data_IF_231907769920
#
_entry.id   IF_231907769920
#
_cell.length_a   1.000
_cell.length_b   1.000
_cell.length_c   1.000
_cell.angle_alpha   90.00
_cell.angle_beta   90.00
_cell.angle_gamma   90.00
#
_symmetry.space_group_name_H-M   'P 1'
#
loop_
_entity.id
_entity.type
_entity.pdbx_description
1 polymer ?
#
# COMPACT_ATOMS: atom_id res chain seq x y z
N UNK A 1 -15.15 6.01 -61.15
CA UNK A 1 -15.42 7.71 -60.94
C UNK A 1 -17.06 7.41 -60.23
N UNK A 2 -16.76 8.36 -58.67
CA UNK A 2 -17.78 8.91 -58.35
C UNK A 2 -18.17 7.38 -57.12
N UNK A 3 -17.81 7.98 -55.96
CA UNK A 3 -18.03 8.63 -54.61
C UNK A 3 -19.31 8.26 -54.21
N UNK A 4 -19.03 7.30 -53.03
CA UNK A 4 -20.10 6.91 -52.02
C UNK A 4 -19.31 7.65 -50.42
N UNK A 5 -19.99 8.62 -50.51
CA UNK A 5 -19.92 9.54 -48.59
C UNK A 5 -20.84 7.83 -47.66
N UNK A 6 -20.40 7.69 -46.58
CA UNK A 6 -20.90 7.75 -45.43
C UNK A 6 -20.39 7.82 -43.97
N UNK A 7 -20.91 9.20 -43.96
CA UNK A 7 -21.13 9.54 -42.59
C UNK A 7 -20.63 9.04 -41.48
N UNK A 8 -19.12 9.50 -41.00
CA UNK A 8 -18.71 9.64 -39.47
C UNK A 8 -19.78 9.85 -38.56
N UNK A 9 -20.74 9.08 -38.25
CA UNK A 9 -20.98 9.09 -36.56
C UNK A 9 -20.36 9.45 -35.57
N UNK A 10 -20.66 10.59 -35.28
CA UNK A 10 -19.98 11.03 -33.74
C UNK A 10 -20.81 10.56 -32.64
N UNK A 11 -19.96 9.53 -32.05
CA UNK A 11 -20.25 8.93 -30.85
C UNK A 11 -20.58 9.82 -29.68
N UNK A 12 -20.95 11.00 -29.39
CA UNK A 12 -21.03 11.60 -28.18
C UNK A 12 -21.08 10.62 -27.32
N UNK A 13 -19.70 10.05 -26.54
CA UNK A 13 -19.86 9.78 -25.26
C UNK A 13 -19.52 10.78 -24.29
N UNK A 14 -20.67 11.60 -24.27
CA UNK A 14 -20.49 12.82 -22.72
C UNK A 14 -20.84 12.39 -21.80
N UNK A 15 -20.38 11.16 -21.06
CA UNK A 15 -20.38 10.88 -19.90
C UNK A 15 -19.60 10.26 -19.14
N UNK A 16 -18.09 10.68 -19.56
CA UNK A 16 -17.11 9.88 -18.49
C UNK A 16 -15.83 10.76 -18.22
N UNK A 17 -15.70 12.33 -18.43
CA UNK A 17 -15.35 13.26 -18.62
C UNK A 17 -15.46 14.35 -17.27
N UNK A 18 -15.75 13.76 -16.20
CA UNK A 18 -16.09 13.76 -14.70
C UNK A 18 -14.50 14.28 -14.17
N UNK A 19 -14.11 15.61 -14.52
CA UNK A 19 -12.46 15.45 -13.38
C UNK A 19 -12.67 14.93 -11.84
N UNK A 20 -11.44 14.49 -11.35
CA UNK A 20 -11.43 14.02 -10.19
C UNK A 20 -11.38 15.16 -9.45
N UNK A 21 -12.93 15.62 -9.44
CA UNK A 21 -13.55 17.14 -8.78
C UNK A 21 -14.48 15.96 -7.04
N UNK A 22 -13.13 16.03 -6.00
CA UNK A 22 -13.77 15.74 -4.94
C UNK A 22 -14.76 16.60 -4.32
N UNK A 23 -15.70 16.61 -4.95
CA UNK A 23 -16.96 17.18 -4.26
C UNK A 23 -17.17 16.37 -3.05
N UNK A 24 -16.27 16.79 -2.03
CA UNK A 24 -16.40 16.05 -0.62
C UNK A 24 -16.45 17.38 0.54
N UNK A 25 -17.35 18.42 0.04
CA UNK A 25 -18.06 19.14 1.25
C UNK A 25 -17.87 19.13 2.44
N UNK A 26 -16.90 18.44 3.05
CA UNK A 26 -17.06 18.15 4.69
C UNK A 26 -16.09 18.23 4.95
N UNK A 27 -15.91 19.33 6.07
CA UNK A 27 -14.69 20.05 7.12
C UNK A 27 -13.98 18.18 7.58
N UNK A 28 -13.03 18.39 7.90
CA UNK A 28 -11.94 17.52 8.43
C UNK A 28 -12.48 16.31 9.38
N UNK A 29 -13.63 16.65 10.05
CA UNK A 29 -14.48 15.95 11.02
C UNK A 29 -15.36 14.92 10.16
N UNK A 30 -15.98 15.16 8.90
CA UNK A 30 -16.58 14.26 8.49
C UNK A 30 -15.89 13.03 7.59
N UNK A 31 -14.63 13.70 7.03
CA UNK A 31 -13.89 12.93 6.28
C UNK A 31 -12.99 11.96 7.60
N UNK A 32 -12.70 12.27 8.30
CA UNK A 32 -12.39 11.37 9.80
C UNK A 32 -13.28 10.51 9.80
N UNK A 33 -14.83 10.77 10.51
CA UNK A 33 -15.66 10.03 10.49
C UNK A 33 -16.08 8.67 9.09
N UNK A 34 -15.62 9.14 8.24
CA UNK A 34 -15.59 8.26 6.67
C UNK A 34 -14.75 7.22 6.74
N UNK A 35 -13.37 7.74 7.16
CA UNK A 35 -12.55 7.06 7.24
C UNK A 35 -12.49 5.94 8.56
N UNK A 36 -12.94 6.59 9.80
CA UNK A 36 -12.88 5.56 10.55
C UNK A 36 -14.43 4.77 10.57
N UNK A 37 -15.67 4.81 9.96
CA UNK A 37 -16.91 4.38 10.03
C UNK A 37 -16.94 3.60 9.07
N UNK A 38 -16.24 3.64 7.50
CA UNK A 38 -16.21 2.48 6.98
C UNK A 38 -14.96 1.22 7.07
N UNK A 39 -14.06 1.07 7.83
CA UNK A 39 -13.63 0.11 8.31
C UNK A 39 -14.13 -0.65 9.70
N UNK A 40 -14.85 0.29 10.48
CA UNK A 40 -15.46 -0.33 11.38
C UNK A 40 -16.94 -1.06 11.48
N UNK A 41 -17.84 -0.29 9.87
CA UNK A 41 -18.76 -1.21 9.49
C UNK A 41 -18.75 -2.74 8.47
N UNK A 42 -17.22 -2.49 8.04
CA UNK A 42 -17.06 -3.70 7.27
C UNK A 42 -16.69 -4.97 8.79
N UNK A 43 -15.98 -4.23 9.33
CA UNK A 43 -15.40 -5.37 10.55
C UNK A 43 -16.92 -5.98 11.54
N UNK A 44 -18.08 -5.10 11.54
CA UNK A 44 -19.26 -5.14 11.97
C UNK A 44 -20.27 -6.00 11.39
N UNK A 45 -20.22 -6.25 10.37
CA UNK A 45 -20.31 -6.80 9.05
C UNK A 45 -19.71 -8.46 8.97
N UNK A 46 -18.57 -8.34 9.21
CA UNK A 46 -17.70 -9.56 8.94
C UNK A 46 -17.59 -10.60 10.28
N UNK A 47 -18.64 -10.05 11.71
CA UNK A 47 -18.97 -10.32 12.40
C UNK A 47 -20.42 -11.67 12.43
N UNK A 48 -20.70 -11.48 11.70
CA UNK A 48 -22.07 -12.25 11.22
C UNK A 48 -21.97 -13.64 10.61
N UNK A 49 -22.29 -14.53 11.60
CA UNK A 49 -22.32 -16.41 11.38
C UNK A 49 -23.03 -16.43 9.68
N UNK A 50 -22.16 -17.03 9.02
CA UNK A 50 -22.30 -17.05 7.43
C UNK A 50 -22.43 -19.37 7.25
N UNK A 51 -21.74 -20.29 8.06
CA UNK A 51 -21.88 -21.31 7.79
C UNK A 51 -21.56 -21.86 9.46
N UNK A 52 -23.06 -22.61 9.67
CA UNK A 52 -23.01 -23.76 10.80
C UNK A 52 -22.42 -24.94 10.42
N UNK A 53 -21.99 -25.22 11.29
CA UNK A 53 -21.24 -26.75 11.04
C UNK A 53 -21.12 -27.63 12.08
N UNK A 54 -21.79 -28.88 12.02
CA UNK A 54 -21.98 -29.63 13.13
C UNK A 54 -20.13 -30.31 13.71
N UNK A 55 -19.29 -29.78 13.29
CA UNK A 55 -18.37 -30.19 13.84
C UNK A 55 -17.17 -29.15 14.53
N UNK A 56 -17.55 -27.93 14.27
CA UNK A 56 -17.21 -26.94 14.97
C UNK A 56 -17.89 -26.21 15.75
N UNK A 57 -17.30 -26.19 17.50
CA UNK A 57 -18.62 -25.76 18.47
C UNK A 57 -18.96 -23.93 18.13
N UNK A 58 -18.14 -23.16 17.43
CA UNK A 58 -18.73 -22.28 17.21
C UNK A 58 -19.00 -21.67 15.40
N UNK A 59 -19.74 -21.06 15.01
CA UNK A 59 -20.08 -21.11 13.97
C UNK A 59 -19.21 -20.27 13.01
N UNK A 60 -19.18 -20.38 12.41
CA UNK A 60 -18.22 -19.71 10.78
C UNK A 60 -18.72 -18.51 10.40
N UNK A 61 -17.84 -17.30 10.77
CA UNK A 61 -17.92 -15.65 10.48
C UNK A 61 -17.64 -15.19 9.36
N UNK A 62 -18.25 -14.40 8.65
CA UNK A 62 -17.68 -13.73 7.27
C UNK A 62 -16.49 -13.56 7.38
N UNK A 63 -15.54 -13.01 8.70
CA UNK A 63 -14.30 -12.55 8.32
C UNK A 63 -13.39 -13.51 8.61
N UNK A 64 -13.90 -14.67 8.76
CA UNK A 64 -12.65 -15.84 8.82
C UNK A 64 -12.88 -16.49 7.37
N UNK A 65 -13.73 -16.27 6.48
CA UNK A 65 -14.08 -16.67 4.98
C UNK A 65 -13.61 -15.48 4.12
N UNK A 66 -13.72 -14.32 4.65
CA UNK A 66 -13.39 -13.38 3.69
C UNK A 66 -11.96 -13.02 2.90
N UNK A 67 -11.86 -13.05 2.01
CA UNK A 67 -10.64 -12.63 0.91
C UNK A 67 -10.18 -11.19 1.23
N UNK A 68 -11.17 -10.46 1.86
CA UNK A 68 -10.46 -9.11 1.79
C UNK A 68 -10.53 -8.19 0.47
N UNK A 69 -9.16 -7.44 0.45
CA UNK A 69 -8.81 -6.91 -0.77
C UNK A 69 -8.11 -7.87 -0.71
N UNK A 70 -6.51 -8.63 -0.82
CA UNK A 70 -5.62 -9.06 -1.68
C UNK A 70 -5.76 -9.96 -2.52
N UNK A 71 -6.96 -10.26 -3.22
CA UNK A 71 -7.30 -10.26 -4.47
C UNK A 71 -6.98 -9.42 -5.62
N UNK A 72 -7.31 -8.10 -4.86
CA UNK A 72 -7.15 -6.69 -5.45
C UNK A 72 -6.04 -6.31 -5.71
N UNK A 73 -5.21 -6.53 -4.68
CA UNK A 73 -3.42 -6.15 -4.42
C UNK A 73 -2.98 -6.48 -5.06
N UNK A 74 -2.99 -7.99 -5.26
CA UNK A 74 -2.11 -8.87 -6.27
C UNK A 74 -2.54 -8.35 -7.63
N UNK A 75 -3.98 -8.33 -8.00
CA UNK A 75 -3.40 -8.05 -8.98
C UNK A 75 -3.10 -6.58 -10.14
N UNK A 76 -3.51 -5.46 -9.08
CA UNK A 76 -2.62 -4.14 -9.31
C UNK A 76 -1.09 -4.64 -9.49
N UNK A 77 -0.34 -5.66 -8.63
CA UNK A 77 0.80 -5.35 -8.54
C UNK A 77 1.45 -6.37 -9.71
N UNK A 78 0.32 -7.42 -9.70
CA UNK A 78 0.76 -7.98 -11.47
C UNK A 78 0.22 -7.40 -12.55
N UNK A 79 -0.67 -6.45 -12.81
CA UNK A 79 -0.85 -5.57 -14.10
C UNK A 79 0.23 -4.51 -13.81
N UNK A 80 1.44 -3.97 -12.92
CA UNK A 80 2.24 -2.99 -12.92
C UNK A 80 3.60 -3.77 -13.22
N UNK A 81 3.85 -5.14 -12.69
CA UNK A 81 4.69 -6.26 -13.20
C UNK A 81 4.95 -6.21 -14.73
N UNK A 82 3.18 -6.35 -15.41
CA UNK A 82 3.05 -6.75 -16.78
C UNK A 82 3.65 -4.97 -17.68
N UNK A 83 3.38 -4.36 -17.22
CA UNK A 83 3.17 -3.00 -17.47
C UNK A 83 4.71 -2.54 -17.71
N UNK A 84 5.52 -3.13 -16.33
CA UNK A 84 7.36 -2.75 -17.04
C UNK A 84 7.60 -3.74 -17.75
N UNK A 85 7.41 -4.89 -17.85
CA UNK A 85 7.93 -6.27 -18.80
C UNK A 85 7.76 -5.86 -20.37
N UNK A 86 6.25 -5.11 -21.03
CA UNK A 86 5.86 -5.52 -21.54
C UNK A 86 5.98 -3.93 -22.65
N UNK A 87 6.01 -3.35 -23.47
CA UNK A 87 6.91 -2.49 -24.14
C UNK A 87 5.78 -1.14 -24.24
N UNK A 88 4.64 -1.92 -24.97
CA UNK A 88 3.24 -1.12 -25.39
C UNK A 88 3.25 -0.58 -24.27
N UNK A 89 2.94 -1.02 -22.95
CA UNK A 89 2.15 -0.59 -21.53
C UNK A 89 2.75 0.28 -20.60
N UNK A 90 4.24 0.20 -21.12
CA UNK A 90 5.64 0.96 -20.52
C UNK A 90 5.13 3.04 -19.89
N UNK A 91 4.60 3.21 -21.05
CA UNK A 91 3.96 4.76 -21.52
C UNK A 91 3.21 4.73 -20.82
N UNK A 92 1.85 3.50 -20.01
CA UNK A 92 0.97 4.04 -19.51
C UNK A 92 1.20 4.26 -18.07
N UNK A 93 2.46 3.67 -17.48
CA UNK A 93 3.17 3.94 -16.52
C UNK A 93 3.28 4.93 -15.49
N UNK A 94 3.72 5.96 -16.91
CA UNK A 94 4.26 7.50 -16.79
C UNK A 94 3.14 8.67 -17.74
N UNK A 95 2.15 8.27 -18.14
CA UNK A 95 1.33 8.77 -19.10
C UNK A 95 0.13 9.50 -18.24
N UNK A 96 0.31 10.10 -16.81
CA UNK A 96 -0.29 10.92 -16.38
C UNK A 96 -1.34 9.98 -15.67
N UNK A 97 -2.57 10.92 -15.19
CA UNK A 97 -4.01 9.99 -15.14
C UNK A 97 -4.64 9.19 -15.77
N UNK A 98 -4.76 9.68 -17.17
CA UNK A 98 -5.27 8.69 -18.04
C UNK A 98 -4.44 7.04 -17.88
N UNK A 99 -3.29 7.42 -18.38
CA UNK A 99 -2.03 6.12 -18.79
C UNK A 99 -2.65 5.20 -17.09
N UNK A 100 -2.59 6.05 -16.03
CA UNK A 100 -2.74 5.29 -14.66
C UNK A 100 -4.06 4.79 -14.92
N UNK A 101 -5.25 5.33 -15.15
CA UNK A 101 -6.65 4.82 -15.44
C UNK A 101 -6.72 3.74 -16.17
N UNK A 102 -6.29 3.56 -17.12
CA UNK A 102 -6.24 2.41 -18.06
C UNK A 102 -5.66 1.09 -17.09
N UNK A 103 -4.49 1.08 -16.52
CA UNK A 103 -3.79 0.09 -15.76
C UNK A 103 -4.76 -0.27 -14.52
N UNK A 104 -5.32 0.83 -13.78
CA UNK A 104 -6.15 0.49 -13.07
C UNK A 104 -7.56 -0.35 -13.55
N UNK A 105 -7.79 0.30 -14.49
CA UNK A 105 -8.88 -0.62 -15.42
C UNK A 105 -8.65 -1.82 -15.81
N UNK A 106 -7.74 -2.50 -16.14
CA UNK A 106 -7.17 -3.83 -16.32
C UNK A 106 -6.52 -4.33 -14.53
N UNK A 107 -6.25 -3.64 -14.00
CA UNK A 107 -5.83 -4.15 -12.74
C UNK A 107 -7.45 -4.79 -11.60
N UNK A 108 -8.70 -4.25 -11.84
CA UNK A 108 -9.90 -4.51 -11.36
C UNK A 108 -10.42 -5.69 -11.97
N UNK A 109 -10.33 -5.83 -13.76
CA UNK A 109 -10.62 -6.92 -14.20
C UNK A 109 -9.67 -7.99 -13.82
N UNK A 110 -8.70 -8.17 -14.05
CA UNK A 110 -8.00 -9.25 -13.30
C UNK A 110 -8.61 -9.45 -11.91
N UNK A 111 -8.38 -8.64 -10.76
CA UNK A 111 -9.12 -9.07 -9.77
C UNK A 111 -9.92 -9.38 -9.44
N UNK A 112 -10.67 -8.49 -10.55
CA UNK A 112 -12.23 -9.63 -10.42
C UNK A 112 -12.04 -11.90 -10.61
N UNK A 113 -10.54 -11.63 -12.09
CA UNK A 113 -11.01 -12.54 -12.06
C UNK A 113 -10.08 -13.65 -11.03
N UNK A 114 -9.05 -13.08 -10.41
CA UNK A 114 -8.55 -13.73 -9.41
C UNK A 114 -9.33 -13.72 -8.07
N UNK A 115 -10.41 -13.14 -7.26
CA UNK A 115 -11.30 -13.05 -6.76
C UNK A 115 -11.97 -14.32 -6.74
N UNK A 116 -12.76 -14.64 -7.88
CA UNK A 116 -13.65 -15.54 -8.10
C UNK A 116 -13.10 -16.33 -7.97
N UNK A 117 -11.70 -16.90 -8.61
CA UNK A 117 -10.78 -18.14 -9.08
C UNK A 117 -10.29 -18.20 -7.22
N UNK A 118 -9.95 -17.69 -6.08
CA UNK A 118 -9.55 -17.83 -4.55
C UNK A 118 -11.18 -18.36 -3.97
N UNK A 119 -11.93 -17.57 -4.12
CA UNK A 119 -13.80 -17.48 -3.79
C UNK A 119 -13.70 -19.16 -4.17
N UNK A 120 -13.50 -19.48 -5.11
CA UNK A 120 -13.74 -20.87 -5.86
C UNK A 120 -13.00 -21.90 -5.28
N UNK A 121 -11.57 -21.63 -4.87
CA UNK A 121 -10.84 -22.53 -4.63
C UNK A 121 -11.12 -22.75 -3.00
N UNK A 122 -11.58 -21.67 -2.06
CA UNK A 122 -11.81 -21.88 -0.61
C UNK A 122 -12.98 -22.54 -0.63
N UNK A 123 -13.75 -22.21 -1.65
CA UNK A 123 -15.35 -23.28 -1.03
C UNK A 123 -15.35 -24.62 -1.59
N UNK A 124 -14.33 -25.06 -2.75
CA UNK A 124 -13.91 -26.91 -2.34
C UNK A 124 -13.46 -27.11 -1.84
N UNK A 125 -12.15 -26.19 -0.48
CA UNK A 125 -11.41 -26.58 0.74
C UNK A 125 -12.46 -26.86 1.37
N UNK A 126 -13.45 -25.77 1.61
CA UNK A 126 -14.41 -25.94 2.77
C UNK A 126 -15.93 -27.21 2.33
N UNK A 127 -15.97 -27.59 1.04
CA UNK A 127 -16.29 -28.66 0.70
C UNK A 127 -16.31 -30.22 1.18
N UNK A 128 -14.37 -30.20 0.96
CA UNK A 128 -13.31 -31.04 0.93
C UNK A 128 -13.57 -31.39 2.35
N UNK A 129 -13.56 -30.71 3.23
CA UNK A 129 -13.52 -30.39 4.51
C UNK A 129 -14.94 -30.51 5.22
N UNK A 130 -16.03 -30.92 4.77
CA UNK A 130 -17.13 -31.43 4.90
C UNK A 130 -17.89 -30.26 5.53
N UNK A 131 -17.36 -29.46 5.25
CA UNK A 131 -18.45 -27.80 6.50
C UNK A 131 -19.66 -26.71 5.64
N UNK A 132 -19.72 -27.46 3.96
CA UNK A 132 -20.29 -27.11 3.37
C UNK A 132 -20.88 -28.07 2.11
N UNK A 133 -22.11 -27.48 2.03
CA UNK A 133 -23.11 -28.67 0.78
C UNK A 133 -22.70 -28.42 0.18
N UNK A 134 -22.75 -29.12 -0.92
CA UNK A 134 -22.83 -29.28 -2.66
C UNK A 134 -23.63 -28.20 -3.18
N UNK A 135 -25.17 -27.84 -2.22
CA UNK A 135 -26.39 -27.21 -2.65
C UNK A 135 -25.60 -25.57 -2.72
N UNK A 136 -24.97 -25.12 -1.80
CA UNK A 136 -24.98 -23.87 -0.90
C UNK A 136 -23.34 -23.23 -1.41
N UNK A 137 -22.49 -24.21 -2.25
CA UNK A 137 -21.32 -23.81 -2.92
C UNK A 137 -21.28 -22.31 -3.63
N UNK A 138 -22.08 -22.47 -5.13
CA UNK A 138 -21.87 -21.52 -5.27
C UNK A 138 -22.60 -19.87 -5.25
N UNK A 139 -23.58 -20.09 -4.38
CA UNK A 139 -24.03 -19.11 -3.01
C UNK A 139 -22.58 -18.94 -2.37
N UNK A 140 -22.35 -18.76 -1.79
CA UNK A 140 -21.05 -18.97 -1.33
C UNK A 140 -19.99 -18.02 -2.03
N UNK A 141 -19.56 -19.34 -3.15
CA UNK A 141 -18.69 -18.19 -3.82
C UNK A 141 -18.73 -17.01 -4.46
N UNK A 142 -20.08 -16.78 -4.61
CA UNK A 142 -20.49 -15.80 -5.27
C UNK A 142 -20.81 -14.79 -4.03
N UNK A 143 -20.77 -15.01 -3.04
CA UNK A 143 -21.32 -14.03 -1.80
C UNK A 143 -19.45 -13.71 -1.14
N UNK A 144 -19.00 -14.27 -1.51
CA UNK A 144 -17.16 -14.26 -0.94
C UNK A 144 -16.71 -13.00 -2.28
N UNK A 145 -16.77 -12.97 -3.21
CA UNK A 145 -16.87 -12.15 -4.19
C UNK A 145 -17.24 -11.38 -4.50
N UNK A 146 -18.92 -11.17 -3.83
CA UNK A 146 -19.73 -10.02 -3.96
C UNK A 146 -18.95 -9.28 -2.43
N UNK A 147 -18.93 -9.93 -1.62
CA UNK A 147 -18.18 -9.31 -0.27
C UNK A 147 -16.76 -8.35 -0.58
N UNK A 148 -15.84 -9.36 -1.54
CA UNK A 148 -14.80 -8.64 -1.88
C UNK A 148 -14.95 -7.26 -2.72
N UNK A 149 -16.05 -7.22 -3.38
CA UNK A 149 -16.46 -5.63 -4.11
C UNK A 149 -16.79 -4.66 -3.18
N UNK A 150 -17.74 -5.32 -1.95
CA UNK A 150 -18.19 -4.42 -1.03
C UNK A 150 -16.97 -3.59 -0.09
N UNK A 151 -15.64 -4.28 -0.49
CA UNK A 151 -14.78 -3.85 0.78
C UNK A 151 -14.23 -2.86 -0.60
N UNK A 152 -14.40 -3.40 -1.63
CA UNK A 152 -13.65 -2.01 -2.55
C UNK A 152 -14.48 -1.19 -2.82
N UNK A 153 -15.54 -1.11 -2.81
CA UNK A 153 -16.74 0.03 -2.91
C UNK A 153 -16.28 1.08 -1.53
N UNK A 154 -16.28 -0.15 -0.50
CA UNK A 154 -15.77 0.95 0.62
C UNK A 154 -14.28 1.97 0.72
N UNK A 155 -13.41 1.12 -0.05
CA UNK A 155 -12.05 1.67 -0.22
C UNK A 155 -12.46 2.82 -1.39
N UNK A 156 -13.40 3.20 -2.29
CA UNK A 156 -13.29 4.46 -2.57
C UNK A 156 -14.20 4.95 -2.01
N UNK A 157 -15.14 4.68 -1.40
CA UNK A 157 -16.07 6.12 -0.56
C UNK A 157 -14.97 6.60 0.35
N UNK A 158 -14.02 5.89 1.02
CA UNK A 158 -13.13 6.62 1.64
C UNK A 158 -12.14 7.69 0.60
N UNK A 159 -11.62 6.95 -0.26
CA UNK A 159 -11.06 8.02 -0.98
C UNK A 159 -11.28 9.15 -1.68
N UNK A 160 -12.79 9.54 -1.88
CA UNK A 160 -13.99 10.40 -2.27
C UNK A 160 -14.21 11.25 -0.87
N UNK A 161 -14.66 10.60 0.12
CA UNK A 161 -15.38 11.39 1.10
C UNK A 161 -14.36 11.28 2.36
N UNK A 162 -13.35 10.32 2.47
CA UNK A 162 -12.38 10.34 3.56
C UNK A 162 -10.68 11.25 3.91
N UNK A 163 -10.60 10.53 4.34
CA UNK A 163 -8.80 11.32 4.61
C UNK A 163 -7.93 9.79 4.25
N UNK A 164 -6.86 10.39 4.00
CA UNK A 164 -6.01 8.93 3.18
C UNK A 164 -6.11 8.47 1.99
N UNK A 165 -5.88 7.44 1.57
CA UNK A 165 -5.79 6.61 0.65
C UNK A 165 -6.76 5.11 1.27
N UNK A 166 -8.15 4.80 0.67
CA UNK A 166 -9.04 3.92 1.04
C UNK A 166 -8.36 2.20 0.75
N UNK A 167 -7.24 2.00 0.17
CA UNK A 167 -6.74 0.58 0.77
C UNK A 167 -5.67 0.91 1.47
N UNK A 168 -4.92 1.98 1.77
CA UNK A 168 -3.81 1.99 2.98
C UNK A 168 -4.73 2.46 3.88
N UNK A 169 -5.83 2.54 4.13
CA UNK A 169 -6.65 2.96 5.51
C UNK A 169 -7.17 1.33 5.81
N UNK A 170 -8.32 0.72 4.98
CA UNK A 170 -8.91 -0.64 4.86
C UNK A 170 -7.81 -2.03 5.26
N UNK A 171 -6.31 -1.68 4.85
CA UNK A 171 -5.26 -2.67 5.16
C UNK A 171 -4.51 -2.10 6.33
N UNK A 172 -4.50 -1.20 6.46
CA UNK A 172 -3.99 -0.86 8.14
C UNK A 172 -4.63 -1.16 8.94
N UNK A 173 -6.10 -0.77 8.75
CA UNK A 173 -7.47 -1.40 9.90
C UNK A 173 -7.32 -2.73 10.10
N UNK A 174 -7.15 -3.72 9.13
CA UNK A 174 -6.73 -4.93 9.07
C UNK A 174 -6.43 -5.66 10.28
N UNK A 175 -4.75 -4.84 10.07
CA UNK A 175 -4.12 -5.23 11.13
C UNK A 175 -4.39 -5.42 13.05
N UNK A 176 -5.20 -4.24 12.96
CA UNK A 176 -5.83 -3.64 14.38
C UNK A 176 -7.24 -4.92 14.43
N UNK A 177 -7.85 -5.33 13.53
CA UNK A 177 -9.24 -5.96 13.67
C UNK A 177 -8.66 -7.26 13.23
N UNK A 178 -7.52 -7.97 12.95
CA UNK A 178 -6.82 -8.87 13.83
C UNK A 178 -6.87 -9.38 14.94
N UNK A 179 -5.84 -8.39 15.17
CA UNK A 179 -5.28 -8.73 16.72
C UNK A 179 -7.00 -8.20 17.99
N UNK A 180 -7.75 -7.43 17.31
CA UNK A 180 -9.27 -7.69 18.04
C UNK A 180 -9.74 -8.74 17.87
N UNK A 181 -9.96 -9.39 17.02
CA UNK A 181 -10.38 -10.99 16.58
C UNK A 181 -9.76 -11.77 17.43
N UNK A 182 -8.66 -12.00 17.53
CA UNK A 182 -7.73 -12.52 18.37
C UNK A 182 -8.47 -12.49 20.20
N UNK A 183 -8.69 -11.03 20.13
CA UNK A 183 -9.19 -10.81 21.45
C UNK A 183 -10.26 -11.34 22.01
N UNK A 184 -11.23 -11.84 21.32
CA UNK A 184 -12.74 -12.06 21.45
C UNK A 184 -12.83 -13.75 21.07
N UNK A 185 -12.29 -14.28 20.34
CA UNK A 185 -12.49 -15.45 19.95
C UNK A 185 -11.46 -16.06 20.83
N UNK A 186 -10.52 -16.55 21.93
CA UNK A 186 -9.47 -16.95 22.11
C UNK A 186 -9.56 -17.83 20.82
N UNK A 187 -8.12 -17.60 21.02
CA UNK A 187 -7.43 -18.65 19.83
C UNK A 187 -7.25 -20.28 20.59
N UNK A 188 -7.75 -21.08 19.45
CA UNK A 188 -7.92 -22.50 19.88
C UNK A 188 -6.65 -22.83 19.60
N UNK A 189 -5.37 -22.25 19.55
CA UNK A 189 -3.67 -22.52 19.13
C UNK A 189 -3.20 -21.48 20.15
N UNK A 190 -3.55 -20.84 20.95
CA UNK A 190 -2.76 -19.72 21.56
C UNK A 190 -3.92 -18.89 22.72
N UNK A 191 -3.08 -18.56 23.71
CA UNK A 191 -3.81 -17.28 24.52
C UNK A 191 -4.75 -16.01 24.05
N UNK A 192 -5.40 -15.81 24.64
CA UNK A 192 -6.56 -14.46 23.92
C UNK A 192 -5.32 -13.19 24.23
N UNK A 193 -4.70 -11.96 23.61
CA UNK A 193 -4.14 -11.14 23.61
C UNK A 193 -4.45 -10.08 25.03
N UNK A 194 -3.18 -10.66 25.75
CA UNK A 194 -3.38 -9.78 26.85
C UNK A 194 -3.35 -8.24 27.12
N UNK A 195 -3.42 -7.39 27.82
CA UNK A 195 -3.04 -5.61 27.66
C UNK A 195 -1.58 -5.90 27.61
N UNK A 196 -0.56 -6.71 28.27
CA UNK A 196 0.83 -6.24 27.55
C UNK A 196 0.98 -6.37 25.56
N UNK A 197 0.12 -7.75 25.35
CA UNK A 197 -0.20 -7.90 23.54
C UNK A 197 -0.09 -6.07 22.79
N UNK A 198 -1.58 -5.78 23.73
CA UNK A 198 -1.88 -4.62 22.91
C UNK A 198 -0.81 -3.42 23.31
N UNK A 199 -0.15 -3.38 24.42
CA UNK A 199 0.81 -2.40 24.93
C UNK A 199 2.21 -2.21 23.69
N UNK A 200 2.27 -3.78 24.06
CA UNK A 200 3.67 -4.24 22.94
C UNK A 200 3.40 -3.61 21.76
N UNK A 201 2.15 -3.51 20.95
CA UNK A 201 1.87 -3.62 19.59
C UNK A 201 1.75 -2.31 19.63
N UNK A 202 0.84 -1.59 20.22
CA UNK A 202 0.89 0.15 20.19
C UNK A 202 2.16 0.95 20.25
N UNK A 203 3.07 0.46 21.67
CA UNK A 203 4.60 0.58 21.43
C UNK A 203 5.39 0.81 19.97
N UNK A 204 5.06 -0.72 20.10
CA UNK A 204 6.12 -0.61 18.29
C UNK A 204 5.78 0.72 17.31
N UNK A 205 4.17 0.30 16.70
CA UNK A 205 3.61 1.39 15.95
C UNK A 205 3.59 2.78 16.62
N UNK A 206 3.92 3.07 17.46
CA UNK A 206 4.00 4.61 18.02
C UNK A 206 5.79 4.86 17.68
N UNK A 207 6.35 3.99 17.80
CA UNK A 207 8.05 4.63 17.77
C UNK A 207 8.12 4.10 16.41
N UNK A 208 7.85 3.45 15.21
CA UNK A 208 7.78 3.68 13.78
C UNK A 208 6.90 4.67 13.76
N UNK A 209 5.61 5.28 13.80
CA UNK A 209 5.15 6.05 13.84
C UNK A 209 5.60 7.40 14.27
N UNK A 210 6.58 7.53 14.84
CA UNK A 210 7.93 8.31 15.50
C UNK A 210 8.68 8.70 14.24
N UNK A 211 8.93 7.74 14.22
CA UNK A 211 10.68 7.23 13.32
C UNK A 211 10.15 7.93 11.91
N UNK A 212 8.86 7.51 11.18
CA UNK A 212 8.54 8.03 10.23
C UNK A 212 7.96 9.76 10.26
N UNK A 213 7.38 9.93 11.04
CA UNK A 213 7.71 11.37 11.26
C UNK A 213 8.86 12.61 11.31
N UNK A 214 9.74 11.78 12.32
CA UNK A 214 10.65 12.34 12.66
C UNK A 214 11.86 12.57 11.21
N UNK A 215 12.32 11.43 10.56
CA UNK A 215 12.77 11.05 8.98
C UNK A 215 12.80 12.15 8.31
N UNK A 216 13.64 13.41 8.18
CA UNK A 216 13.08 14.54 7.25
C UNK A 216 13.89 13.77 6.22
N UNK A 217 14.03 14.53 5.27
CA UNK A 217 14.74 14.73 4.44
C UNK A 217 16.34 13.99 4.24
N UNK A 218 17.17 12.89 4.03
CA UNK A 218 18.26 12.76 4.61
C UNK A 218 19.17 12.95 3.29
N UNK A 219 18.95 13.22 2.19
CA UNK A 219 19.62 14.35 1.50
C UNK A 219 18.38 15.00 0.52
N UNK A 220 18.90 16.32 -0.01
CA UNK A 220 18.61 17.36 -0.50
C UNK A 220 19.36 17.87 -1.54
N UNK A 221 18.38 17.67 -2.54
CA UNK A 221 19.49 17.84 -4.22
C UNK A 221 18.78 18.88 -5.03
N UNK A 222 18.87 20.18 -4.91
CA UNK A 222 18.04 20.79 -5.71
C UNK A 222 16.86 20.71 -5.11
N UNK A 223 15.68 20.47 -5.90
CA UNK A 223 13.87 20.66 -5.09
C UNK A 223 14.03 18.87 -4.86
N UNK A 224 15.02 17.99 -5.84
CA UNK A 224 14.64 16.23 -5.23
C UNK A 224 14.88 16.08 -3.34
N UNK A 225 14.11 15.57 -3.13
CA UNK A 225 14.35 15.13 -1.74
C UNK A 225 14.06 14.33 -1.33
N UNK A 226 15.37 13.10 -1.17
CA UNK A 226 15.18 12.16 -0.79
C UNK A 226 15.33 11.53 0.93
N UNK A 227 14.13 10.91 0.79
CA UNK A 227 13.61 10.30 2.17
C UNK A 227 13.65 8.76 2.48
N UNK A 228 14.32 8.47 3.82
CA UNK A 228 14.71 7.01 3.79
C UNK A 228 13.14 6.45 4.59
N UNK A 229 12.99 5.29 4.36
CA UNK A 229 13.78 4.33 3.34
C UNK A 229 13.55 4.11 1.83
N UNK A 230 14.38 4.53 1.07
CA UNK A 230 14.52 4.68 -0.13
C UNK A 230 14.32 3.14 -1.03
N UNK A 231 14.57 1.59 0.15
CA UNK A 231 14.39 0.96 -0.17
C UNK A 231 12.85 0.37 0.12
N UNK A 232 11.79 1.21 0.59
CA UNK A 232 11.14 0.60 1.13
C UNK A 232 10.72 -0.15 2.19
N UNK A 233 9.72 -0.98 2.46
CA UNK A 233 10.08 -1.60 3.84
C UNK A 233 9.58 -3.36 3.40
N UNK A 234 10.04 -3.94 1.88
CA UNK A 234 10.43 -4.29 1.47
C UNK A 234 11.76 -5.51 1.93
N UNK A 235 12.71 -5.22 1.87
CA UNK A 235 13.98 -5.29 2.15
C UNK A 235 13.22 -6.72 3.52
N UNK A 236 12.28 -6.17 4.67
CA UNK A 236 11.72 -6.40 5.89
C UNK A 236 11.25 -8.15 5.46
N UNK A 237 10.43 -8.00 4.73
CA UNK A 237 9.81 -9.43 4.02
C UNK A 237 10.84 -10.42 3.36
N UNK A 238 11.57 -9.65 2.53
CA UNK A 238 12.63 -10.22 1.52
C UNK A 238 13.10 -11.39 2.57
N UNK A 239 14.21 -10.19 3.83
CA UNK A 239 14.56 -11.09 4.85
C UNK A 239 14.13 -12.40 5.59
N UNK A 240 12.77 -11.82 5.87
CA UNK A 240 12.10 -12.90 6.61
C UNK A 240 11.71 -13.73 5.84
N UNK A 241 11.06 -13.86 4.55
CA UNK A 241 11.05 -14.66 3.69
C UNK A 241 12.26 -16.09 3.27
N UNK A 242 12.99 -15.55 2.72
CA UNK A 242 14.63 -16.04 2.62
C UNK A 242 15.47 -16.75 4.14
N UNK A 243 15.77 -16.06 5.25
CA UNK A 243 15.95 -16.47 6.42
C UNK A 243 14.54 -17.96 6.72
N UNK A 244 13.35 -17.68 6.65
CA UNK A 244 12.51 -18.50 7.01
C UNK A 244 12.43 -19.98 5.97
N UNK A 245 12.58 -19.28 4.75
CA UNK A 245 13.09 -20.32 3.53
C UNK A 245 14.73 -21.65 4.07
N UNK A 246 15.50 -20.52 4.38
CA UNK A 246 16.94 -21.19 4.81
C UNK A 246 16.25 -22.04 6.28
N UNK A 247 15.90 -21.61 6.90
CA UNK A 247 15.44 -22.24 8.38
C UNK A 247 14.89 -23.80 8.37
N UNK A 248 13.77 -23.68 7.38
CA UNK A 248 12.49 -24.99 6.76
C UNK A 248 13.76 -25.71 5.89
N UNK A 249 14.57 -25.50 5.24
CA UNK A 249 15.81 -26.55 4.50
C UNK A 249 17.01 -26.89 5.22
N UNK A 250 17.31 -26.46 6.29
CA UNK A 250 18.50 -26.63 7.15
C UNK A 250 18.11 -27.23 8.59
N UNK A 251 16.94 -27.01 8.88
CA UNK A 251 16.02 -27.58 10.05
C UNK A 251 15.89 -29.29 10.10
N UNK A 252 16.55 -29.63 11.09
CA UNK A 252 16.57 -31.00 11.45
C UNK A 252 14.46 -31.35 11.66
N UNK A 253 14.04 -31.56 10.69
CA UNK A 253 12.56 -32.14 10.95
C UNK A 253 12.15 -32.84 12.46
N UNK A 254 12.97 -33.44 13.15
CA UNK A 254 12.73 -33.78 14.60
C UNK A 254 13.02 -33.10 15.42
N UNK A 255 13.74 -31.80 15.48
CA UNK A 255 13.75 -30.95 16.05
C UNK A 255 13.80 -29.24 16.30
N UNK A 256 11.90 -29.28 16.00
CA UNK A 256 11.04 -28.37 15.97
C UNK A 256 11.68 -27.16 17.25
N UNK A 257 11.87 -26.15 16.39
CA UNK A 257 12.18 -24.76 17.63
C UNK A 257 13.64 -24.71 17.59
N UNK A 258 14.46 -25.78 17.20
CA UNK A 258 16.03 -25.91 17.82
C UNK A 258 16.68 -25.28 16.42
N UNK A 259 17.88 -24.58 16.64
CA UNK A 259 18.75 -24.57 15.43
C UNK A 259 19.15 -22.57 15.50
N UNK A 260 20.54 -22.87 14.55
CA UNK A 260 21.03 -21.49 14.13
C UNK A 260 20.14 -20.24 13.70
N UNK A 261 19.09 -21.09 12.64
CA UNK A 261 17.70 -19.90 12.17
C UNK A 261 16.81 -19.99 12.93
N UNK A 262 16.66 -20.27 14.17
CA UNK A 262 15.10 -20.54 14.77
C UNK A 262 14.86 -19.00 14.79
N UNK A 263 13.65 -18.18 14.82
CA UNK A 263 13.21 -17.02 15.42
C UNK A 263 13.47 -17.27 16.83
N UNK A 264 14.66 -15.41 17.11
CA UNK A 264 15.11 -15.23 18.29
C UNK A 264 16.81 -16.07 18.38
N UNK A 265 17.02 -16.85 17.87
CA UNK A 265 18.43 -16.95 17.81
C UNK A 265 19.37 -15.91 16.90
N UNK A 266 20.30 -15.84 17.91
CA UNK A 266 21.66 -15.11 17.43
C UNK A 266 22.19 -15.28 15.87
N UNK A 267 21.75 -16.39 15.02
CA UNK A 267 22.15 -16.72 14.14
C UNK A 267 20.91 -16.37 13.23
N UNK A 268 19.70 -16.27 13.66
CA UNK A 268 18.42 -15.59 13.00
C UNK A 268 18.51 -14.29 12.63
N UNK A 269 18.53 -13.62 13.73
CA UNK A 269 19.04 -12.55 14.14
C UNK A 269 20.21 -11.81 12.97
N UNK A 270 21.30 -12.36 12.99
CA UNK A 270 22.66 -11.98 11.76
C UNK A 270 21.88 -12.15 10.38
N UNK A 271 21.47 -13.06 10.33
CA UNK A 271 20.96 -13.81 8.70
C UNK A 271 19.81 -12.92 8.42
N UNK A 272 18.84 -12.33 9.28
CA UNK A 272 17.99 -11.42 8.69
C UNK A 272 18.97 -9.63 8.70
N UNK A 273 19.48 -9.52 9.66
CA UNK A 273 20.74 -8.15 9.32
C UNK A 273 21.08 -7.75 8.42
N UNK A 274 21.67 -9.44 7.70
CA UNK A 274 22.57 -9.40 6.62
C UNK A 274 21.97 -9.08 5.53
N UNK A 275 20.93 -10.09 5.20
CA UNK A 275 19.75 -10.28 4.13
C UNK A 275 19.21 -8.70 3.96
N UNK A 276 18.84 -8.48 5.08
CA UNK A 276 17.87 -7.10 4.82
C UNK A 276 18.68 -5.86 4.82
N UNK A 277 19.88 -5.75 4.49
CA UNK A 277 21.02 -4.90 4.65
C UNK A 277 21.21 -4.91 2.67
N UNK A 278 21.48 -6.26 2.42
CA UNK A 278 21.67 -6.18 1.38
C UNK A 278 20.75 -6.13 0.26
N UNK A 279 19.49 -6.44 0.72
CA UNK A 279 18.05 -6.39 0.27
C UNK A 279 18.26 -4.74 0.03
N UNK A 280 18.08 -4.42 1.03
CA UNK A 280 17.97 -2.78 1.44
C UNK A 280 18.84 -1.84 0.46
N UNK A 281 20.51 -2.28 0.17
CA UNK A 281 21.11 -1.63 -0.71
C UNK A 281 20.78 -1.85 -1.77
N UNK A 282 20.88 -2.91 -2.21
CA UNK A 282 20.05 -3.46 -4.07
C UNK A 282 18.76 -2.80 -3.90
N UNK A 283 17.40 -2.75 -3.26
CA UNK A 283 16.20 -2.49 -3.45
C UNK A 283 16.18 -0.59 -4.05
N UNK A 284 17.38 0.01 -3.07
CA UNK A 284 17.67 1.42 -2.91
C UNK A 284 17.83 2.31 -4.36
N UNK A 285 18.81 0.74 -4.98
CA UNK A 285 19.11 1.83 -6.32
C UNK A 285 18.21 1.56 -7.41
N UNK A 286 17.47 0.17 -7.24
CA UNK A 286 16.74 -0.18 -8.04
C UNK A 286 15.12 0.58 -8.06
N UNK A 287 14.93 1.76 -7.00
CA UNK A 287 13.61 2.34 -6.71
C UNK A 287 14.34 3.68 -6.98
N UNK A 288 15.16 4.26 -6.61
CA UNK A 288 15.68 5.58 -6.54
C UNK A 288 17.53 5.49 -7.65
N UNK A 289 17.18 5.18 -9.17
CA UNK A 289 17.80 4.46 -9.85
C UNK A 289 18.64 6.04 -10.35
N UNK A 290 19.72 6.49 -10.04
CA UNK A 290 20.47 7.93 -10.71
C UNK A 290 20.05 8.55 -11.66
N UNK A 291 20.28 7.70 -12.82
CA UNK A 291 19.55 8.01 -14.12
C UNK A 291 18.11 8.86 -13.81
N UNK A 292 17.10 8.22 -13.28
CA UNK A 292 15.73 8.57 -13.55
C UNK A 292 15.80 9.68 -12.13
N UNK A 293 16.64 9.75 -11.51
CA UNK A 293 16.53 11.12 -10.14
C UNK A 293 17.00 12.06 -10.97
N UNK A 294 17.85 12.11 -11.58
CA UNK A 294 18.78 13.39 -12.12
C UNK A 294 18.19 13.84 -13.52
N UNK A 295 16.82 13.38 -13.83
CA UNK A 295 16.11 14.55 -14.55
C UNK A 295 15.26 15.24 -14.01
N UNK A 296 15.12 15.21 -12.72
CA UNK A 296 14.48 16.53 -11.70
C UNK A 296 15.69 17.38 -11.11
N UNK A 297 16.96 17.36 -11.68
CA UNK A 297 17.91 18.16 -11.10
C UNK A 297 18.43 19.16 -12.63
N UNK A 298 18.59 19.91 -11.96
CA UNK A 298 19.15 21.10 -13.33
C UNK A 298 20.76 21.33 -13.01
N UNK A 299 21.53 21.10 -14.02
CA UNK A 299 22.95 21.92 -14.30
C UNK A 299 23.73 20.64 -14.32
N UNK A 300 24.93 20.95 -14.63
CA UNK A 300 26.01 19.79 -15.20
C UNK A 300 26.15 18.64 -13.88
N UNK A 301 26.60 17.63 -14.77
CA UNK A 301 27.14 16.77 -13.81
C UNK A 301 25.63 15.85 -12.34
N UNK A 302 24.47 16.20 -13.32
CA UNK A 302 22.92 16.06 -12.39
C UNK A 302 23.45 14.30 -12.11
N UNK A 303 23.83 13.21 -12.72
CA UNK A 303 23.87 12.02 -12.56
C UNK A 303 24.37 11.74 -11.15
N UNK A 304 25.73 11.99 -11.31
CA UNK A 304 26.76 11.98 -10.07
C UNK A 304 25.81 13.05 -9.16
N UNK A 305 25.93 13.55 -9.20
CA UNK A 305 24.76 14.53 -7.66
C UNK A 305 23.64 13.72 -7.24
N UNK A 306 23.34 13.07 -8.33
CA UNK A 306 21.87 12.05 -8.13
C UNK A 306 22.36 10.70 -6.98
N UNK A 307 22.85 10.21 -7.83
CA UNK A 307 24.23 8.88 -7.17
C UNK A 307 24.42 9.02 -5.85
N UNK A 308 25.37 10.70 -5.85
CA UNK A 308 25.62 10.78 -4.45
C UNK A 308 24.76 11.50 -3.28
N UNK A 309 23.43 12.10 -3.61
CA UNK A 309 22.00 12.28 -2.74
C UNK A 309 21.91 10.71 -2.28
N UNK A 310 21.77 9.90 -3.24
CA UNK A 310 21.58 8.39 -2.89
C UNK A 310 22.30 7.35 -1.58
N UNK A 311 23.75 7.59 -2.46
CA UNK A 311 24.46 7.05 -1.42
C UNK A 311 24.33 7.56 0.57
N UNK A 312 24.54 9.29 -0.07
CA UNK A 312 24.20 10.04 1.45
C UNK A 312 22.91 9.11 2.39
N UNK A 313 21.79 8.99 1.52
CA UNK A 313 21.10 8.64 2.42
C UNK A 313 20.67 7.06 2.81
N UNK A 314 21.54 6.43 1.92
CA UNK A 314 21.51 4.51 2.47
C UNK A 314 21.70 4.55 3.73
N UNK A 315 22.82 5.24 4.69
CA UNK A 315 22.35 5.06 5.83
C UNK A 315 21.58 5.22 6.65
N UNK A 316 21.18 6.09 6.88
CA UNK A 316 19.82 6.16 7.16
C UNK A 316 18.48 5.16 6.51
N UNK A 317 18.53 4.71 5.62
CA UNK A 317 17.41 3.86 5.14
C UNK A 317 18.09 2.24 5.54
N UNK A 318 19.43 1.97 5.97
CA UNK A 318 19.91 0.76 6.55
C UNK A 318 19.33 0.55 7.95
N UNK A 319 19.61 1.86 8.57
CA UNK A 319 19.27 2.36 10.08
C UNK A 319 17.73 2.15 10.48
N UNK A 320 17.23 2.28 9.36
CA UNK A 320 15.17 2.28 9.81
C UNK A 320 14.94 0.94 8.85
N UNK A 321 15.48 -0.03 7.65
CA UNK A 321 15.43 -1.50 7.71
C UNK A 321 15.64 -2.67 8.92
N UNK A 322 17.18 -2.27 8.81
CA UNK A 322 17.72 -3.12 10.10
C UNK A 322 17.01 -2.88 11.43
N UNK A 323 17.22 -1.76 11.79
CA UNK A 323 16.47 -1.21 12.88
C UNK A 323 15.22 -1.64 13.36
N UNK A 324 13.97 -1.15 12.34
CA UNK A 324 13.05 -2.09 12.38
C UNK A 324 12.47 -3.46 12.51
N UNK A 325 13.91 -4.39 11.63
CA UNK A 325 13.71 -5.40 12.12
C UNK A 325 14.11 -6.15 13.59
N UNK A 326 15.15 -5.03 14.21
CA UNK A 326 15.97 -5.50 15.32
C UNK A 326 14.49 -5.21 16.50
N UNK A 327 13.98 -4.10 16.36
CA UNK A 327 13.03 -3.22 17.52
C UNK A 327 12.14 -4.05 17.25
N UNK A 328 11.51 -4.91 16.06
CA UNK A 328 10.46 -6.02 15.97
C UNK A 328 11.09 -7.16 17.04
N UNK A 329 12.15 -7.66 16.37
CA UNK A 329 12.67 -8.73 17.16
C UNK A 329 13.00 -8.53 18.67
N UNK A 330 13.22 -7.38 19.01
CA UNK A 330 13.29 -6.92 20.24
C UNK A 330 11.76 -7.06 21.28
N UNK A 331 10.81 -6.66 20.75
CA UNK A 331 9.28 -6.36 20.83
C UNK A 331 8.86 -7.69 20.90
N UNK A 332 9.07 -8.69 20.35
CA UNK A 332 8.50 -10.00 20.21
C UNK A 332 9.23 -10.99 21.48
N UNK A 333 10.52 -10.99 21.99
CA UNK A 333 11.08 -11.05 23.43
C UNK A 333 10.56 -10.48 24.29
N UNK A 334 10.49 -9.39 24.00
CA UNK A 334 9.56 -8.69 25.40
C UNK A 334 8.17 -8.97 25.96
N UNK A 335 7.85 -8.82 24.27
CA UNK A 335 5.58 -8.79 24.63
C UNK A 335 5.36 -10.14 23.97
N UNK A 336 4.01 -10.75 24.63
CA UNK A 336 3.44 -11.74 23.55
C UNK A 336 2.63 -11.55 22.51
N UNK A 337 3.63 -10.86 21.46
CA UNK A 337 3.05 -10.82 20.28
C UNK A 337 2.73 -11.59 19.49
N UNK A 338 1.19 -11.65 18.67
CA UNK A 338 0.90 -12.86 18.48
C UNK A 338 1.64 -12.37 16.25
N UNK A 339 1.54 -13.39 15.86
CA UNK A 339 2.39 -13.59 14.81
C UNK A 339 1.84 -12.95 13.69
N UNK A 340 0.23 -12.49 14.02
CA UNK A 340 -0.19 -11.19 12.83
C UNK A 340 0.37 -9.92 13.19
N UNK A 341 0.41 -9.49 13.92
CA UNK A 341 1.71 -8.26 14.57
C UNK A 341 3.30 -8.52 13.93
N UNK A 342 3.55 -7.62 12.61
CA UNK A 342 4.87 -7.88 11.80
C UNK A 342 5.64 -6.80 12.06
N UNK A 343 6.90 -6.39 11.73
CA UNK A 343 7.29 -5.16 11.62
C UNK A 343 7.09 -4.71 10.27
N UNK A 344 6.52 -5.34 9.31
CA UNK A 344 5.91 -4.76 8.07
C UNK A 344 4.67 -4.31 8.59
N UNK A 345 3.66 -5.10 9.27
CA UNK A 345 2.41 -4.11 9.40
C UNK A 345 2.97 -3.21 10.13
N UNK A 346 3.54 -3.29 11.26
CA UNK A 346 3.88 -1.94 12.02
C UNK A 346 4.51 -0.27 11.22
N UNK A 347 4.84 -0.73 10.11
CA UNK A 347 5.36 -0.18 9.15
C UNK A 347 4.32 0.64 8.45
N UNK A 348 3.57 -0.03 7.94
CA UNK A 348 2.10 0.21 7.09
C UNK A 348 1.33 1.09 8.21
N UNK A 349 0.82 1.06 9.32
CA UNK A 349 0.08 1.15 10.17
C UNK A 349 0.76 2.46 10.70
N UNK A 350 1.64 2.55 11.06
CA UNK A 350 2.81 3.80 11.20
C UNK A 350 2.39 4.65 10.53
N UNK A 351 2.92 4.77 8.89
CA UNK A 351 2.83 5.25 7.92
C UNK A 351 1.49 5.95 7.93
N UNK A 352 0.36 5.31 7.81
CA UNK A 352 -1.01 5.53 8.17
C UNK A 352 -1.65 6.44 8.46
N UNK A 353 -1.18 6.42 10.08
CA UNK A 353 -1.38 7.10 11.21
C UNK A 353 -0.76 8.43 10.50
N UNK A 354 0.56 8.64 10.70
CA UNK A 354 1.11 9.67 10.01
C UNK A 354 0.30 10.28 8.66
N UNK A 355 0.36 10.32 7.94
CA UNK A 355 -0.01 10.12 6.74
C UNK A 355 -1.69 10.85 7.03
N UNK A 356 -2.45 10.26 7.58
CA UNK A 356 -4.06 10.79 8.40
C UNK A 356 -3.62 11.83 9.28
N UNK A 357 -2.63 12.00 10.04
CA UNK A 357 -2.47 13.56 11.10
C UNK A 357 -1.76 14.27 9.74
N UNK A 358 -1.06 14.05 9.16
CA UNK A 358 -0.63 15.63 8.34
C UNK A 358 -1.67 15.33 7.11
N UNK A 359 -2.31 15.00 6.60
CA UNK A 359 -3.44 15.35 5.83
C UNK A 359 -4.83 16.48 6.69
N UNK A 360 -5.04 15.58 7.50
CA UNK A 360 -6.44 16.05 8.22
C UNK A 360 -5.62 17.66 8.96
N UNK A 361 -4.21 17.40 9.41
CA UNK A 361 -4.10 19.05 9.91
C UNK A 361 -3.48 19.98 8.48
N UNK A 362 -3.15 19.67 7.18
CA UNK A 362 -2.86 19.87 6.37
C UNK A 362 -4.43 20.79 5.62
N UNK A 363 -5.41 19.88 5.69
CA UNK A 363 -6.97 20.32 5.62
C UNK A 363 -7.69 21.21 6.48
N UNK A 364 -7.39 21.15 7.82
CA UNK A 364 -7.62 21.64 8.64
C UNK A 364 -7.50 23.70 8.59
N UNK A 365 -6.50 24.01 7.75
CA UNK A 365 -6.35 24.81 7.09
C UNK A 365 -6.50 25.95 5.47
N UNK A 366 -7.05 24.38 5.39
CA UNK A 366 -7.96 24.75 3.87
C UNK A 366 -9.02 24.05 3.86
N UNK A 367 -10.41 24.91 2.79
CA UNK A 367 -11.54 24.91 2.09
C UNK A 367 -11.62 23.47 2.00
N UNK A 368 -12.30 23.53 1.01
CA UNK A 368 -13.03 22.11 -0.29
C UNK A 368 -11.47 21.65 -1.01
N UNK A 369 -11.07 20.45 -1.32
CA UNK A 369 -10.01 20.27 -1.55
C UNK A 369 -9.75 19.26 -2.69
N UNK A 370 -9.59 19.22 -3.73
CA UNK A 370 -9.29 18.55 -5.11
C UNK A 370 -8.38 17.57 -4.89
N UNK A 371 -8.28 16.23 -5.54
CA UNK A 371 -6.66 15.62 -5.92
C UNK A 371 -7.04 15.57 -7.37
N UNK A 372 -5.92 15.96 -7.92
CA UNK A 372 -5.79 16.13 -9.56
C UNK A 372 -4.75 15.31 -10.01
N UNK A 373 -3.28 14.53 -9.19
CA UNK A 373 -2.98 14.08 -10.02
C UNK A 373 -2.11 12.80 -9.26
N UNK A 374 -2.25 11.40 -9.69
CA UNK A 374 -1.29 10.64 -9.17
C UNK A 374 -0.27 10.51 -9.07
N UNK A 375 0.60 10.65 -8.55
CA UNK A 375 2.24 9.98 -8.31
C UNK A 375 2.85 8.84 -7.91
N UNK A 376 3.20 8.06 -9.11
CA UNK A 376 3.38 7.13 -8.80
C UNK A 376 5.22 6.49 -8.32
N UNK A 377 5.55 7.76 -8.88
CA UNK A 377 7.23 7.61 -8.06
C UNK A 377 8.07 8.90 -7.07
N UNK A 378 8.43 8.39 -6.18
CA UNK A 378 8.13 9.23 -4.83
C UNK A 378 9.55 9.78 -4.49
N UNK A 379 10.43 10.09 -6.51
CA UNK A 379 11.11 10.83 -5.57
C UNK A 379 11.03 12.33 -6.72
N UNK A 380 9.76 12.17 -7.43
CA UNK A 380 9.20 13.18 -8.01
C UNK A 380 8.06 14.30 -7.63
N UNK A 381 7.66 13.33 -6.22
CA UNK A 381 6.57 14.56 -5.48
C UNK A 381 7.48 15.54 -4.93
N UNK A 382 8.33 15.67 -4.39
CA UNK A 382 9.57 17.07 -3.92
C UNK A 382 9.96 18.12 -5.20
N UNK A 383 10.39 17.45 -6.62
CA UNK A 383 9.70 18.71 -7.33
C UNK A 383 8.83 19.48 -7.87
N UNK A 384 7.41 18.24 -7.64
CA UNK A 384 6.02 19.05 -8.03
C UNK A 384 5.71 19.70 -7.19
N UNK A 385 6.31 19.40 -5.68
CA UNK A 385 5.58 20.53 -4.66
C UNK A 385 5.99 21.96 -4.72
N UNK A 386 7.22 21.53 -4.94
CA UNK A 386 8.24 23.04 -4.86
C UNK A 386 7.58 23.72 -6.15
N UNK A 387 7.85 23.05 -7.56
CA UNK A 387 7.11 24.12 -8.77
C UNK A 387 5.86 24.60 -8.01
N UNK A 388 5.00 23.70 -7.72
CA UNK A 388 3.26 24.16 -7.41
C UNK A 388 3.50 25.46 -6.18
N UNK A 389 4.14 25.22 -4.84
CA UNK A 389 4.66 26.49 -3.98
C UNK A 389 4.94 27.55 -5.32
N UNK A 390 5.50 27.81 -6.12
CA UNK A 390 6.52 28.41 -6.93
C UNK A 390 5.81 29.73 -7.44
N UNK A 391 4.21 28.52 -7.84
CA UNK A 391 3.32 29.14 -8.26
C UNK A 391 2.40 29.86 -7.39
N UNK A 392 2.36 29.58 -6.47
CA UNK A 392 1.82 30.06 -5.43
C UNK A 392 0.73 29.14 -4.92
N UNK A 393 0.70 28.08 -5.82
CA UNK A 393 0.01 26.78 -5.15
C UNK A 393 0.13 26.09 -3.84
N UNK A 394 -0.69 25.94 -2.32
CA UNK A 394 -0.35 25.25 -1.80
C UNK A 394 -1.08 23.62 -1.91
N UNK A 395 0.02 22.92 -1.96
CA UNK A 395 -0.30 21.66 -1.78
C UNK A 395 0.07 19.81 -0.94
N UNK A 396 -0.58 19.09 -0.78
CA UNK A 396 -0.60 18.37 0.23
C UNK A 396 -0.09 17.21 -0.75
N UNK A 397 0.47 16.07 -0.28
CA UNK A 397 0.68 15.07 -0.80
C UNK A 397 -0.35 13.38 -0.32
N UNK A 398 -0.96 12.59 -0.58
CA UNK A 398 -2.04 12.37 -0.09
C UNK A 398 -0.68 10.88 -0.02
N UNK A 399 -0.79 10.17 1.24
CA UNK A 399 -0.46 8.97 1.20
C UNK A 399 1.12 8.61 1.06
N UNK A 400 1.87 10.08 1.31
CA UNK A 400 3.19 9.45 0.77
C UNK A 400 4.08 8.92 1.59
N UNK A 401 3.67 8.74 2.51
CA UNK A 401 4.74 7.89 3.50
C UNK A 401 4.24 6.26 3.82
N UNK A 402 3.03 6.23 3.27
CA UNK A 402 2.51 4.73 2.89
C UNK A 402 3.03 4.46 1.78
N UNK A 403 2.72 5.05 0.77
CA UNK A 403 3.48 4.79 -0.51
C UNK A 403 5.21 4.53 -0.74
N UNK A 404 5.69 5.06 0.22
CA UNK A 404 7.33 5.32 0.18
C UNK A 404 7.68 3.97 0.76
N UNK A 405 6.95 3.39 1.15
CA UNK A 405 7.25 1.78 1.97
C UNK A 405 6.97 1.10 0.71
N UNK A 406 5.63 1.16 0.23
CA UNK A 406 5.62 0.01 -0.86
C UNK A 406 6.56 0.37 -1.87
N UNK A 407 7.20 1.22 -2.34
CA UNK A 407 7.55 1.43 -3.68
C UNK A 407 7.00 0.94 -4.60
N UNK A 408 7.48 0.26 -5.64
CA UNK A 408 6.80 -0.20 -6.97
C UNK A 408 5.66 -1.33 -6.61
N UNK A 409 5.66 -2.16 -5.54
CA UNK A 409 4.69 -2.69 -5.11
C UNK A 409 3.48 -2.34 -4.80
N UNK A 410 3.35 -0.55 -4.66
CA UNK A 410 2.08 0.15 -4.39
C UNK A 410 1.44 0.83 -5.22
N UNK A 411 1.05 0.43 -6.73
CA UNK A 411 0.36 0.76 -7.31
C UNK A 411 -1.07 1.15 -7.13
N UNK A 412 -1.84 0.35 -6.15
CA UNK A 412 -3.45 0.64 -5.41
C UNK A 412 -3.36 2.00 -4.72
N UNK A 413 -2.00 2.22 -4.43
CA UNK A 413 -2.09 3.47 -3.18
C UNK A 413 -1.20 4.74 -3.98
N UNK A 414 -1.62 5.34 -4.96
CA UNK A 414 -0.98 6.23 -5.52
C UNK A 414 -1.24 7.69 -4.41
N UNK A 415 0.59 8.15 -4.52
CA UNK A 415 -0.02 9.79 -4.10
C UNK A 415 -0.80 10.33 -5.00
N UNK A 416 -1.37 11.13 -3.93
CA UNK A 416 -2.05 11.90 -5.05
C UNK A 416 -2.07 13.36 -4.48
N UNK A 417 -1.36 14.15 -5.42
CA UNK A 417 -1.17 15.76 -5.14
C UNK A 417 -2.98 16.73 -4.94
N UNK A 418 -3.17 16.82 -3.31
CA UNK A 418 -4.28 18.15 -3.61
C UNK A 418 -4.09 19.04 -3.23
N UNK A 419 -5.21 19.72 -3.85
CA UNK A 419 -4.70 21.73 -4.36
C UNK A 419 -6.08 21.92 -3.94
N UNK A 420 -6.17 23.20 -3.14
CA UNK A 420 -7.42 23.63 -2.90
C UNK A 420 -8.62 23.55 -4.21
N UNK A 421 -9.83 23.52 -4.47
CA UNK A 421 -10.57 23.26 -5.68
C UNK A 421 -10.63 24.27 -6.29
N UNK A 422 -10.25 25.50 -5.70
CA UNK A 422 -9.69 26.79 -6.73
C UNK A 422 -9.01 27.02 -7.36
N UNK A 423 -7.56 26.41 -7.62
CA UNK A 423 -6.75 26.04 -8.24
C UNK A 423 -6.10 25.21 -8.67
N UNK A 424 -7.32 24.01 -9.08
CA UNK A 424 -7.41 23.05 -9.32
C UNK A 424 -6.75 22.91 -10.99
N UNK A 425 -7.44 23.34 -11.74
CA UNK A 425 -6.95 23.83 -13.44
C UNK A 425 -5.86 24.34 -13.63
N UNK A 426 -4.91 25.54 -12.89
CA UNK A 426 -3.26 25.74 -13.00
C UNK A 426 -2.78 24.76 -12.38
N UNK A 427 -3.09 23.96 -11.08
CA UNK A 427 -2.31 22.92 -10.78
C UNK A 427 -2.22 22.03 -11.45
N UNK A 428 -3.34 21.42 -12.50
CA UNK A 428 -2.93 20.14 -13.23
C UNK A 428 -1.55 20.61 -14.63
N UNK A 429 -1.94 22.30 -14.92
CA UNK A 429 -0.85 22.87 -15.89
C UNK A 429 0.94 22.53 -15.24
N UNK A 430 0.51 22.93 -14.16
CA UNK A 430 2.02 23.02 -13.44
C UNK A 430 2.93 21.50 -13.35
N UNK A 431 1.70 20.42 -12.94
CA UNK A 431 2.37 19.22 -13.19
C UNK A 431 2.26 18.85 -14.28
N UNK A 432 2.04 18.99 -15.35
CA UNK A 432 2.42 18.58 -16.11
C UNK A 432 3.32 18.96 -16.90
N UNK A 433 4.10 20.20 -16.68
CA UNK A 433 5.20 20.75 -17.65
C UNK A 433 6.30 19.94 -16.72
N UNK A 434 5.91 19.48 -15.34
CA UNK A 434 6.94 18.97 -14.43
C UNK A 434 7.58 17.31 -14.75
N UNK A 435 6.18 16.87 -14.85
CA UNK A 435 6.61 15.19 -15.32
C UNK A 435 6.26 14.77 -17.03
N UNK A 436 6.26 16.10 -17.33
CA UNK A 436 6.31 16.08 -19.77
C UNK A 436 7.85 15.16 -19.67
N UNK A 437 9.11 15.45 -19.07
CA UNK A 437 9.99 15.22 -19.15
C UNK A 437 10.17 13.36 -19.00
N UNK A 438 9.00 12.80 -18.51
CA UNK A 438 9.12 11.59 -17.82
C UNK A 438 8.99 10.61 -19.13
N UNK A 439 8.11 10.83 -20.75
CA UNK A 439 7.42 10.51 -21.43
C UNK A 439 9.02 9.60 -22.25
N UNK A 440 9.64 10.26 -22.88
CA UNK A 440 10.55 10.19 -23.60
C UNK A 440 11.85 9.10 -23.49
N UNK A 441 11.90 8.37 -22.36
CA UNK A 441 13.00 7.23 -22.10
C UNK A 441 12.66 6.31 -21.11
N UNK A 442 11.76 5.72 -21.34
CA UNK A 442 11.17 4.40 -20.58
C UNK A 442 10.84 3.55 -22.37
N UNK A 443 10.73 4.25 -23.18
CA UNK A 443 11.23 3.55 -24.89
C UNK A 443 12.70 3.38 -25.55
N UNK A 444 13.13 3.89 -24.46
CA UNK A 444 14.86 3.99 -24.69
C UNK A 444 15.34 3.20 -24.05
#
# INVERSE_FOLDING_TARGET
MDAHEHSDQEESSDGADAPLSTEGGGGVGKALAVTLGVPAAIWAVERIPVVDSLWIPEPMRLGEMSLGLVPLVTAFVLVEVVALLAPGWRSLRIGGPEGRRRLTRWALWVGLVLTLMQAFSLTLFLQAERLVSGGMSFALMFGLAAWTGVIFVGSRVIDRYGLGNGFAVLLGVQMVAELGRLSLSGDPFGDAPTLETWMGAALLAAVVAVWLSSSRFVAKEGSVRLRAPLSGAVPLSTAAGLVGLAHIYTGDPGAVGEGPLVPGSTGHLIATGVVGALATVALAFVFYGPLRVARFLDGPNAEERARGAVFRALPATLVFTVGLALLYQWALVRFPLPGAVTALGAAYFGALVVDLWLEARWRSGHGEVAAVWPVHRVYAVGPVLDALAAEGIDAHARAERYRSLLQFFGPYVPIEILVPTAQQDDAVGVIERVLAGETDAEEA
#
